data_IF_989897294495
#
_entry.id   IF_989897294495
#
_cell.length_a   1.000
_cell.length_b   1.000
_cell.length_c   1.000
_cell.angle_alpha   90.00
_cell.angle_beta   90.00
_cell.angle_gamma   90.00
#
_symmetry.space_group_name_H-M   'P 1'
#
loop_
_entity.id
_entity.type
_entity.pdbx_description
1 polymer ?
#
# COMPACT_ATOMS: atom_id res chain seq x y z
N UNK A 1 -3.70 16.76 5.99
CA UNK A 1 -2.36 16.63 5.13
C UNK A 1 -2.13 15.18 5.44
N UNK A 2 -1.58 14.35 3.95
CA UNK A 2 -1.48 13.10 4.01
C UNK A 2 0.02 12.43 4.89
N UNK A 3 -1.22 12.36 6.20
CA UNK A 3 -0.67 12.07 7.54
C UNK A 3 -0.03 9.77 7.26
N UNK A 4 -0.39 9.50 6.11
CA UNK A 4 0.42 8.66 5.81
C UNK A 4 0.92 7.84 4.93
N UNK A 5 0.67 8.63 3.59
CA UNK A 5 1.34 8.51 2.57
C UNK A 5 2.71 8.36 2.13
N UNK A 6 3.39 8.13 3.19
CA UNK A 6 4.83 7.61 3.01
C UNK A 6 4.55 6.19 3.67
N UNK A 7 3.81 5.39 4.47
CA UNK A 7 3.48 4.60 5.04
C UNK A 7 3.08 3.91 3.57
N UNK A 8 2.15 3.83 2.69
CA UNK A 8 1.42 3.83 1.59
C UNK A 8 2.73 3.42 0.61
N UNK A 9 3.62 4.00 0.07
CA UNK A 9 4.19 4.07 -0.59
C UNK A 9 5.64 3.00 -0.09
N UNK A 10 5.73 3.14 1.00
CA UNK A 10 6.24 1.71 1.71
C UNK A 10 5.75 0.15 1.41
N UNK A 11 4.63 -0.04 1.64
CA UNK A 11 3.60 -0.89 1.62
C UNK A 11 3.97 -1.24 -0.15
N UNK A 12 3.67 -0.52 -1.02
CA UNK A 12 3.73 -0.97 -2.06
C UNK A 12 4.78 -1.38 -3.02
N UNK A 13 5.84 -0.28 -2.45
CA UNK A 13 7.27 -0.80 -3.02
C UNK A 13 7.86 -1.94 -2.17
N UNK A 14 7.26 -2.58 -0.91
CA UNK A 14 7.84 -3.69 -0.81
C UNK A 14 6.67 -4.82 -1.03
N UNK A 15 5.56 -4.91 -1.23
CA UNK A 15 4.66 -5.65 -2.45
C UNK A 15 5.22 -5.97 -3.91
N UNK A 16 5.82 -4.66 -4.44
CA UNK A 16 6.46 -5.16 -5.69
C UNK A 16 8.43 -5.74 -5.56
N UNK A 17 8.39 -6.31 -4.18
CA UNK A 17 9.98 -6.75 -4.23
C UNK A 17 10.93 -5.26 -4.62
N UNK A 18 10.60 -4.45 -4.96
CA UNK A 18 11.37 -3.01 -4.84
C UNK A 18 12.18 -2.43 -4.04
N UNK A 19 13.52 -2.70 -4.21
CA UNK A 19 14.63 -1.98 -3.21
C UNK A 19 14.51 -0.59 -3.11
N UNK A 20 14.77 -0.05 -2.08
CA UNK A 20 14.08 1.52 -1.88
C UNK A 20 15.31 2.26 -2.56
N UNK A 21 16.42 2.23 -2.68
CA UNK A 21 17.26 2.64 -3.76
C UNK A 21 16.78 2.69 -5.29
N UNK A 22 16.38 1.79 -6.10
CA UNK A 22 15.99 1.08 -6.84
C UNK A 22 14.17 2.30 -7.43
N UNK A 23 13.68 2.09 -6.53
CA UNK A 23 12.70 2.76 -5.97
C UNK A 23 12.56 4.66 -6.16
N UNK A 24 13.49 4.75 -5.26
CA UNK A 24 14.16 6.27 -5.30
C UNK A 24 14.40 6.85 -7.18
N UNK A 25 14.72 5.75 -7.40
CA UNK A 25 15.55 6.33 -8.96
C UNK A 25 14.37 6.59 -10.06
N UNK A 26 13.49 5.14 -10.02
CA UNK A 26 12.21 5.39 -10.48
C UNK A 26 11.10 6.62 -10.35
N UNK A 27 11.21 7.12 -9.25
CA UNK A 27 10.31 8.33 -8.96
C UNK A 27 11.45 8.94 -8.83
N UNK A 28 12.51 9.36 -9.57
CA UNK A 28 13.34 10.69 -9.60
C UNK A 28 13.53 11.38 -8.25
N UNK A 29 13.73 11.02 -7.27
CA UNK A 29 13.77 11.48 -5.93
C UNK A 29 14.75 10.77 -5.76
N UNK A 30 16.07 11.27 -4.17
CA UNK A 30 17.20 11.00 -3.47
C UNK A 30 16.51 9.25 -2.40
N UNK A 31 17.39 8.66 -2.64
CA UNK A 31 17.20 7.42 -1.47
C UNK A 31 16.55 8.03 0.31
N UNK A 32 17.23 9.19 0.23
CA UNK A 32 17.02 9.67 1.96
C UNK A 32 15.92 10.06 1.84
N UNK A 33 15.67 11.15 0.74
CA UNK A 33 14.49 11.45 1.55
C UNK A 33 13.07 10.80 1.07
N UNK A 34 13.00 9.44 -0.06
CA UNK A 34 12.05 8.74 0.32
C UNK A 34 12.06 7.58 1.20
N UNK A 35 13.57 7.73 2.03
CA UNK A 35 13.46 6.95 3.11
C UNK A 35 12.53 8.25 4.31
N UNK A 36 12.26 9.49 4.35
CA UNK A 36 12.56 10.02 5.24
C UNK A 36 11.24 10.49 5.12
N UNK A 37 10.54 9.98 3.91
CA UNK A 37 8.85 9.94 3.31
C UNK A 37 8.47 9.03 3.67
N UNK A 38 8.73 7.69 3.77
CA UNK A 38 8.23 6.35 3.98
C UNK A 38 8.17 6.28 5.99
N UNK A 39 9.35 7.10 6.36
CA UNK A 39 8.92 6.85 8.12
C UNK A 39 8.29 8.16 8.70
N UNK A 40 7.68 8.88 7.76
CA UNK A 40 7.09 10.02 8.20
C UNK A 40 7.98 11.08 8.86
N UNK A 41 9.29 10.97 8.85
CA UNK A 41 10.30 12.40 8.84
C UNK A 41 9.87 13.33 8.05
N UNK A 42 9.51 12.80 7.07
CA UNK A 42 9.47 14.21 5.94
C UNK A 42 7.62 13.95 5.44
N UNK A 43 6.67 15.13 5.72
CA UNK A 43 5.81 15.32 5.01
C UNK A 43 5.75 15.62 4.08
N UNK A 44 6.42 16.62 3.41
CA UNK A 44 6.49 17.66 2.66
C UNK A 44 6.69 16.69 1.15
N UNK A 45 5.21 16.74 -0.04
CA UNK A 45 5.64 16.24 -1.22
C UNK A 45 5.75 17.23 -2.07
N UNK A 46 6.84 17.02 -3.56
CA UNK A 46 6.55 17.79 -4.35
C UNK A 46 4.95 17.34 -5.69
N UNK A 47 4.88 18.27 -6.31
CA UNK A 47 4.16 18.11 -7.07
C UNK A 47 4.24 17.17 -8.00
N UNK A 48 5.53 17.02 -8.85
CA UNK A 48 5.87 16.08 -9.29
C UNK A 48 5.59 15.03 -9.07
N UNK A 49 6.47 14.60 -7.67
CA UNK A 49 6.21 13.73 -7.03
C UNK A 49 4.96 12.57 -6.89
N UNK A 50 3.81 13.69 -6.60
CA UNK A 50 3.18 13.50 -6.35
C UNK A 50 1.79 12.78 -7.99
N UNK A 51 1.96 13.61 -8.81
CA UNK A 51 1.80 13.57 -10.19
C UNK A 51 2.47 11.95 -10.69
N UNK A 52 3.60 11.87 -10.49
CA UNK A 52 4.09 10.07 -10.60
C UNK A 52 3.72 9.42 -9.45
N UNK A 53 3.08 9.27 -8.64
CA UNK A 53 2.52 8.16 -7.71
C UNK A 53 1.44 8.24 -8.01
N UNK A 54 0.67 9.29 -8.59
CA UNK A 54 -0.77 8.80 -9.35
C UNK A 54 -0.81 8.20 -10.47
N UNK A 55 0.12 8.22 -11.17
CA UNK A 55 0.59 7.33 -12.12
C UNK A 55 0.95 6.30 -11.86
N UNK A 56 1.91 6.18 -11.18
CA UNK A 56 2.24 4.31 -11.17
C UNK A 56 1.60 3.94 -10.11
N UNK A 57 1.09 4.37 -8.98
CA UNK A 57 0.41 3.83 -7.53
C UNK A 57 -1.25 3.43 -8.24
N UNK A 58 -1.88 3.82 -9.26
CA UNK A 58 -3.43 3.81 -9.18
C UNK A 58 -4.01 4.34 -7.85
N UNK A 59 -3.49 5.65 -7.11
CA UNK A 59 -4.08 5.76 -5.39
C UNK A 59 -5.47 6.38 -6.06
N UNK A 60 -6.84 5.59 -6.27
CA UNK A 60 -7.99 5.79 -5.94
C UNK A 60 -8.39 5.25 -4.35
N UNK A 61 -8.46 6.44 -4.02
CA UNK A 61 -9.76 6.37 -2.66
C UNK A 61 -9.32 5.92 -1.86
N UNK A 62 -8.54 6.70 -1.25
CA UNK A 62 -7.81 6.90 0.35
C UNK A 62 -8.77 7.73 0.98
N UNK A 63 -9.60 7.05 1.89
CA UNK A 63 -10.59 7.36 2.93
C UNK A 63 -9.91 7.85 3.99
N UNK A 64 -9.25 9.39 4.06
CA UNK A 64 -8.20 9.61 5.23
C UNK A 64 -8.85 10.17 6.46
N UNK A 65 -8.94 8.65 7.04
CA UNK A 65 -10.46 9.17 8.42
C UNK A 65 -9.11 9.97 9.07
N UNK A 66 -8.64 11.36 9.70
CA UNK A 66 -7.81 12.06 10.23
C UNK A 66 -7.72 11.51 11.74
N UNK A 67 -8.43 10.43 12.42
CA UNK A 67 -8.38 10.34 13.69
C UNK A 67 -7.76 9.04 14.67
N UNK A 68 -7.44 8.15 13.76
CA UNK A 68 -6.79 6.38 14.14
C UNK A 68 -5.59 6.48 14.21
N UNK A 69 -4.35 5.62 15.44
CA UNK A 69 -3.32 5.74 15.35
C UNK A 69 -2.95 4.28 14.23
N UNK A 70 -2.07 4.41 13.12
CA UNK A 70 -1.96 4.36 12.39
C UNK A 70 -1.96 2.38 12.20
N UNK A 71 -2.30 1.67 11.94
CA UNK A 71 -1.85 0.05 11.78
C UNK A 71 -1.63 0.05 11.05
N UNK A 72 -0.59 -0.74 10.26
CA UNK A 72 -0.17 -1.14 9.27
C UNK A 72 -0.91 -2.27 8.68
N UNK A 73 -1.08 -3.15 9.91
CA UNK A 73 -2.09 -4.47 9.31
C UNK A 73 -3.59 -4.17 9.31
N UNK A 74 -3.97 -3.52 9.93
CA UNK A 74 -5.66 -2.75 9.75
C UNK A 74 -5.41 -2.20 8.07
N UNK A 75 -4.62 -1.10 7.89
CA UNK A 75 -5.14 -0.87 6.62
C UNK A 75 -4.77 -1.90 5.34
N UNK A 76 -3.34 -3.07 5.67
CA UNK A 76 -3.46 -3.65 4.32
C UNK A 76 -4.32 -4.72 4.14
N UNK A 77 -5.03 -5.02 5.70
CA UNK A 77 -6.14 -6.00 5.55
C UNK A 77 -7.24 -5.58 4.83
N UNK A 78 -8.10 -3.76 5.16
CA UNK A 78 -8.82 -3.46 4.00
C UNK A 78 -8.41 -3.72 2.66
N UNK A 79 -7.46 -2.95 2.41
CA UNK A 79 -6.99 -2.75 0.89
C UNK A 79 -7.14 -4.40 0.51
N UNK A 80 -6.35 -5.74 1.23
CA UNK A 80 -6.59 -6.45 0.11
C UNK A 80 -8.06 -7.31 0.16
N UNK A 81 -9.23 -6.83 1.48
CA UNK A 81 -10.77 -6.96 1.31
C UNK A 81 -10.80 -6.59 0.18
N UNK A 82 -11.06 -4.73 0.01
CA UNK A 82 -11.65 -4.29 -1.00
C UNK A 82 -10.88 -4.56 -2.80
N UNK A 83 -9.65 -5.11 -2.79
CA UNK A 83 -9.28 -5.81 -4.21
C UNK A 83 -9.79 -7.18 -4.11
N UNK A 84 -10.20 -8.03 -3.50
CA UNK A 84 -10.64 -9.05 -3.17
C UNK A 84 -11.74 -8.97 -3.95
N UNK A 85 -13.17 -8.31 -2.98
CA UNK A 85 -14.41 -8.15 -3.72
C UNK A 85 -14.23 -7.59 -5.15
N UNK A 86 -13.09 -6.91 -5.49
CA UNK A 86 -13.60 -6.00 -6.88
C UNK A 86 -12.75 -7.36 -7.72
N UNK A 87 -11.96 -8.24 -7.46
CA UNK A 87 -11.65 -9.53 -8.13
C UNK A 87 -12.96 -10.23 -8.72
N UNK A 88 -13.60 -10.05 -7.03
CA UNK A 88 -15.04 -11.21 -7.45
C UNK A 88 -16.15 -10.51 -8.18
N UNK A 89 -15.56 -9.86 -8.35
CA UNK A 89 -17.18 -9.05 -9.94
C UNK A 89 -16.12 -9.11 -11.07
N UNK A 90 -15.32 -9.70 -11.45
CA UNK A 90 -14.29 -9.73 -12.71
C UNK A 90 -13.78 -11.11 -12.81
N UNK A 91 -13.38 -11.86 -12.04
CA UNK A 91 -12.61 -13.26 -11.84
C UNK A 91 -12.98 -13.49 -10.46
N UNK A 92 -14.42 -14.11 -10.28
CA UNK A 92 -14.95 -14.67 -9.22
C UNK A 92 -14.21 -15.97 -8.92
N UNK A 93 -13.89 -17.04 -9.30
CA UNK A 93 -13.67 -18.18 -8.89
C UNK A 93 -11.18 -18.23 -8.71
N UNK A 94 -10.99 -16.94 -9.10
CA UNK A 94 -9.70 -16.53 -9.03
C UNK A 94 -9.75 -15.71 -7.16
N UNK A 95 -11.22 -15.09 -7.01
CA UNK A 95 -11.37 -14.48 -5.79
C UNK A 95 -11.66 -15.93 -4.98
N UNK A 96 -12.41 -16.37 -5.12
CA UNK A 96 -12.63 -17.74 -4.25
C UNK A 96 -11.53 -18.39 -3.44
N UNK A 97 -10.31 -18.52 -4.78
CA UNK A 97 -9.50 -19.48 -4.54
C UNK A 97 -8.75 -18.86 -3.38
N UNK A 98 -7.91 -17.37 -3.32
CA UNK A 98 -7.53 -16.47 -2.71
C UNK A 98 -7.98 -16.72 -1.36
N UNK A 99 -9.34 -15.86 -1.06
CA UNK A 99 -10.00 -16.30 -0.03
C UNK A 99 -9.83 -17.68 0.83
N UNK A 100 -9.87 -18.94 0.14
CA UNK A 100 -9.82 -20.23 0.71
C UNK A 100 -7.96 -20.15 1.28
N UNK A 101 -7.30 -19.62 0.40
CA UNK A 101 -6.04 -19.60 1.23
C UNK A 101 -5.75 -19.17 2.50
N UNK A 102 -6.75 -17.89 2.76
CA UNK A 102 -6.51 -16.87 3.61
C UNK A 102 -7.04 -17.75 4.88
N UNK A 103 -8.37 -18.62 4.88
CA UNK A 103 -9.24 -19.13 5.74
C UNK A 103 -8.56 -20.32 6.00
N UNK A 104 -7.46 -21.24 5.27
CA UNK A 104 -7.19 -22.50 5.40
C UNK A 104 -5.51 -22.08 6.42
N UNK A 105 -5.13 -21.15 5.97
CA UNK A 105 -4.10 -20.13 6.90
C UNK A 105 -4.34 -19.85 8.46
N UNK A 106 -5.71 -19.24 8.38
CA UNK A 106 -6.13 -19.06 9.58
C UNK A 106 -6.54 -20.24 10.37
N UNK A 107 -7.01 -21.13 9.77
CA UNK A 107 -7.64 -22.69 10.46
C UNK A 107 -5.89 -23.25 10.96
N UNK A 108 -4.84 -23.05 10.10
CA UNK A 108 -3.71 -23.76 9.95
C UNK A 108 -3.41 -23.09 11.67
N UNK A 109 -3.25 -22.10 11.86
CA UNK A 109 -2.53 -21.38 12.92
C UNK A 109 -3.28 -21.32 13.93
N UNK A 110 -4.73 -21.55 14.46
CA UNK A 110 -5.79 -21.56 15.45
C UNK A 110 -5.64 -22.88 16.40
N UNK A 111 -4.68 -24.04 16.11
CA UNK A 111 -4.66 -25.08 16.36
C UNK A 111 -3.58 -24.84 17.63
#
# INVERSE_FOLDING_TARGET
MFKHLGAQIRIRRTQEGIGLNAYAEKLGVSPGYLSNLETGKTETITLALLDKLQQELDLISIDISPEEDYDDFSYRTRLGTEALKDLQKTHPQEAEFLLSIVEQGIKALKK
#
